data_IF_239234885367
#
_entry.id   IF_239234885367
#
_cell.length_a   1.000
_cell.length_b   1.000
_cell.length_c   1.000
_cell.angle_alpha   90.00
_cell.angle_beta   90.00
_cell.angle_gamma   90.00
#
_symmetry.space_group_name_H-M   'P 1'
#
loop_
_entity.id
_entity.type
_entity.pdbx_description
1 polymer ?
#
# COMPACT_ATOMS: atom_id res chain seq x y z
N UNK A 1 -5.60 -11.42 -18.30
CA UNK A 1 -4.78 -10.72 -17.05
C UNK A 1 -4.88 -8.86 -16.98
N UNK A 2 -5.04 -8.53 -18.02
CA UNK A 2 -5.02 -6.66 -17.82
C UNK A 2 -6.24 -6.36 -17.22
N UNK A 3 -7.31 -6.88 -17.34
CA UNK A 3 -8.84 -6.97 -16.83
C UNK A 3 -8.21 -6.78 -15.12
N UNK A 4 -7.69 -7.74 -14.59
CA UNK A 4 -7.53 -8.67 -13.57
C UNK A 4 -6.44 -7.17 -12.61
N UNK A 5 -5.25 -6.57 -13.23
CA UNK A 5 -4.67 -5.89 -12.60
C UNK A 5 -5.41 -4.54 -12.60
N UNK A 6 -6.51 -4.15 -13.45
CA UNK A 6 -7.24 -3.16 -13.35
C UNK A 6 -8.17 -3.20 -12.16
N UNK A 7 -8.62 -4.55 -12.03
CA UNK A 7 -9.75 -4.49 -10.94
C UNK A 7 -8.92 -4.17 -9.71
N UNK A 8 -8.26 -4.82 -9.28
CA UNK A 8 -7.08 -5.04 -8.22
C UNK A 8 -6.73 -4.01 -7.68
N UNK A 9 -6.43 -3.00 -8.73
CA UNK A 9 -5.84 -1.28 -8.80
C UNK A 9 -7.11 -0.84 -8.26
N UNK A 10 -8.08 -1.01 -8.80
CA UNK A 10 -9.44 0.24 -8.37
C UNK A 10 -10.18 -0.57 -6.47
N UNK A 11 -9.71 -1.83 -6.39
CA UNK A 11 -10.04 -2.22 -4.75
C UNK A 11 -8.70 -2.05 -3.66
N UNK A 12 -7.34 -1.64 -4.94
CA UNK A 12 -6.31 -1.02 -3.95
C UNK A 12 -6.72 0.37 -3.77
N UNK A 13 -6.98 1.22 -4.91
CA UNK A 13 -7.62 2.32 -4.68
C UNK A 13 -8.91 2.69 -3.61
N UNK A 14 -9.97 2.38 -3.82
CA UNK A 14 -10.83 2.03 -2.73
C UNK A 14 -10.32 1.78 -0.95
N UNK A 15 -9.88 0.81 -0.82
CA UNK A 15 -8.79 0.56 0.46
C UNK A 15 -8.21 1.73 0.97
N UNK A 16 -6.85 2.73 -0.19
CA UNK A 16 -6.58 4.14 0.25
C UNK A 16 -7.41 4.88 0.39
N UNK A 17 -8.49 4.85 -0.29
CA UNK A 17 -9.40 6.14 0.24
C UNK A 17 -9.93 6.08 1.47
N UNK A 18 -10.16 5.22 1.63
CA UNK A 18 -11.02 4.68 3.04
C UNK A 18 -9.93 4.85 4.26
N UNK A 19 -8.71 4.34 4.15
CA UNK A 19 -8.05 4.24 5.32
C UNK A 19 -7.69 6.20 5.31
N UNK A 20 -7.62 6.79 3.90
CA UNK A 20 -6.46 8.06 4.40
C UNK A 20 -8.46 9.46 4.79
N UNK A 21 -9.42 9.04 4.68
CA UNK A 21 -10.26 9.39 5.09
C UNK A 21 -10.88 8.82 6.46
N UNK A 22 -10.20 7.80 7.06
CA UNK A 22 -10.43 7.69 8.36
C UNK A 22 -9.17 8.20 9.23
N UNK A 23 -8.14 8.62 8.56
CA UNK A 23 -7.27 9.36 9.40
C UNK A 23 -7.55 10.98 9.47
N UNK A 24 -7.97 10.96 8.38
CA UNK A 24 -8.58 12.63 8.19
C UNK A 24 -9.38 12.88 9.28
N UNK A 25 -10.90 12.14 9.39
CA UNK A 25 -11.89 11.99 10.49
C UNK A 25 -11.03 12.13 12.19
N UNK A 26 -10.27 11.04 12.67
CA UNK A 26 -9.38 10.89 13.78
C UNK A 26 -8.28 12.25 13.99
N UNK A 27 -7.23 12.97 12.70
CA UNK A 27 -7.13 13.75 12.78
C UNK A 27 -7.97 15.09 13.45
N UNK A 28 -8.82 15.27 12.66
CA UNK A 28 -10.00 16.50 13.32
C UNK A 28 -10.32 16.40 14.77
N UNK A 29 -10.97 15.24 14.43
CA UNK A 29 -11.10 14.65 16.65
C UNK A 29 -10.56 15.02 17.45
N UNK A 30 -9.08 14.39 16.93
CA UNK A 30 -7.95 14.99 18.29
C UNK A 30 -7.27 15.56 17.75
N UNK A 31 -7.52 16.54 16.95
CA UNK A 31 -6.72 18.13 17.40
C UNK A 31 -5.02 17.69 16.99
N UNK A 32 -5.02 16.54 16.64
CA UNK A 32 -3.34 16.23 16.38
C UNK A 32 -3.54 15.37 16.03
N UNK A 33 -2.33 15.52 14.67
CA UNK A 33 -2.26 14.41 12.92
C UNK A 33 -2.02 13.40 13.28
N UNK A 34 -3.01 12.38 13.23
CA UNK A 34 -2.92 10.91 14.08
C UNK A 34 -3.09 10.53 12.23
N UNK A 35 -1.77 9.80 12.17
CA UNK A 35 -1.58 9.07 10.49
C UNK A 35 -1.79 7.35 11.24
N UNK A 36 -2.16 6.26 10.92
CA UNK A 36 -2.15 4.85 11.07
C UNK A 36 -0.67 4.27 9.50
N UNK A 37 -0.01 4.12 10.71
CA UNK A 37 0.82 3.00 9.44
C UNK A 37 0.43 1.81 9.34
N UNK A 38 1.21 1.41 8.26
CA UNK A 38 0.56 0.31 7.28
C UNK A 38 1.05 -1.06 8.20
N UNK A 39 2.05 -1.12 8.90
CA UNK A 39 1.84 -2.25 10.26
C UNK A 39 0.91 -2.39 10.82
N UNK A 40 0.78 -1.22 11.21
CA UNK A 40 -0.58 -1.59 12.24
C UNK A 40 -1.74 -2.17 11.62
N UNK A 41 -1.91 -1.51 10.21
CA UNK A 41 -3.37 -1.94 9.17
C UNK A 41 -2.91 -3.83 9.25
N UNK A 42 -1.46 -4.15 8.74
CA UNK A 42 -1.27 -5.06 8.67
C UNK A 42 -1.52 -6.25 9.81
N UNK A 43 -0.63 -5.85 11.08
CA UNK A 43 -1.47 -6.43 12.46
C UNK A 43 -3.11 -6.59 12.60
N UNK A 44 -3.87 -5.73 12.43
CA UNK A 44 -4.95 -5.69 12.50
C UNK A 44 -5.67 -6.85 11.53
N UNK A 45 -5.29 -6.73 10.45
CA UNK A 45 -5.85 -7.73 9.39
C UNK A 45 -5.30 -8.73 9.07
N UNK A 46 -4.46 -9.24 9.44
CA UNK A 46 -3.56 -10.61 9.32
C UNK A 46 -2.43 -10.76 10.26
N UNK A 47 -2.85 -11.02 11.41
CA UNK A 47 -1.99 -11.33 12.87
C UNK A 47 -1.27 -12.25 12.25
N UNK A 48 -2.09 -13.59 12.01
CA UNK A 48 -0.85 -14.62 11.84
C UNK A 48 -0.27 -14.86 11.04
N UNK A 49 -0.42 -13.94 10.15
CA UNK A 49 0.95 -13.93 8.83
C UNK A 49 2.03 -13.24 9.17
N UNK A 50 1.91 -12.14 10.10
CA UNK A 50 3.21 -11.01 10.59
C UNK A 50 3.56 -12.15 11.42
N UNK A 51 3.71 -12.66 12.59
CA UNK A 51 3.96 -13.66 13.26
C UNK A 51 4.90 -14.97 12.33
N UNK A 52 4.08 -15.11 11.41
CA UNK A 52 4.88 -16.20 10.80
C UNK A 52 6.09 -15.18 9.60
N UNK A 53 5.86 -14.27 9.36
CA UNK A 53 6.88 -14.09 8.67
C UNK A 53 8.01 -13.24 9.67
N UNK A 54 7.88 -12.99 10.67
CA UNK A 54 8.55 -12.44 11.97
C UNK A 54 9.44 -13.70 11.72
N UNK A 55 8.88 -15.43 12.06
CA UNK A 55 9.89 -15.98 12.64
C UNK A 55 10.71 -16.77 11.52
N UNK A 56 9.94 -16.60 10.13
CA UNK A 56 10.43 -16.80 9.12
C UNK A 56 12.21 -15.58 8.80
N UNK A 57 11.39 -14.73 9.16
CA UNK A 57 13.38 -13.43 8.69
C UNK A 57 14.25 -13.50 9.75
N UNK A 58 13.70 -14.18 10.87
CA UNK A 58 14.51 -14.17 12.49
C UNK A 58 15.95 -15.60 12.22
N UNK A 59 14.70 -16.51 11.61
CA UNK A 59 15.35 -17.94 10.95
C UNK A 59 16.33 -17.68 10.10
N UNK A 60 16.26 -17.00 9.14
CA UNK A 60 16.86 -17.02 7.95
C UNK A 60 17.83 -15.79 7.40
N UNK A 61 17.76 -14.47 8.07
CA UNK A 61 18.34 -13.80 7.89
C UNK A 61 18.71 -13.01 9.20
N UNK A 62 18.45 -12.40 9.97
CA UNK A 62 19.04 -11.96 11.02
C UNK A 62 17.69 -11.33 11.94
N UNK A 63 17.66 -11.22 13.10
CA UNK A 63 16.56 -10.27 14.25
C UNK A 63 16.52 -9.06 14.33
N UNK A 64 17.72 -8.87 13.75
CA UNK A 64 18.23 -6.92 13.65
C UNK A 64 17.74 -6.56 12.03
N UNK A 65 17.52 -7.08 11.04
CA UNK A 65 16.87 -6.65 9.77
C UNK A 65 15.70 -6.70 9.77
N UNK A 66 15.13 -7.79 10.74
CA UNK A 66 13.25 -7.39 10.80
C UNK A 66 13.01 -6.25 11.96
N UNK A 67 13.63 -5.83 12.59
CA UNK A 67 13.42 -4.62 13.12
C UNK A 67 14.14 -3.31 12.74
N UNK A 68 14.38 -3.01 11.38
CA UNK A 68 14.92 -2.07 10.58
C UNK A 68 13.43 -1.98 9.80
N UNK A 69 13.01 -3.10 9.26
CA UNK A 69 11.92 -3.33 7.99
C UNK A 69 10.66 -2.97 9.48
N UNK A 70 10.21 -3.08 10.48
CA UNK A 70 9.21 -3.09 11.41
C UNK A 70 9.41 -1.67 11.50
N UNK A 71 10.62 -0.79 12.59
CA UNK A 71 10.56 0.50 11.88
C UNK A 71 10.57 1.18 10.55
N UNK A 72 10.39 0.88 9.22
CA UNK A 72 10.21 1.19 8.20
C UNK A 72 8.64 1.30 7.57
N UNK A 73 8.33 0.28 7.80
CA UNK A 73 6.80 -0.05 7.82
C UNK A 73 5.89 0.73 8.65
N UNK A 74 6.63 0.92 9.74
CA UNK A 74 5.87 1.68 10.98
C UNK A 74 5.47 3.38 10.53
N UNK A 75 7.18 3.89 9.95
CA UNK A 75 6.83 5.41 9.23
C UNK A 75 6.09 5.32 8.42
N UNK A 76 5.86 4.45 7.23
CA UNK A 76 4.69 4.50 6.20
C UNK A 76 3.50 4.35 6.76
N UNK A 77 2.80 5.79 5.92
CA UNK A 77 1.01 5.97 5.86
C UNK A 77 0.92 4.73 5.26
N UNK A 78 -0.40 3.89 5.69
CA UNK A 78 -1.27 2.72 5.05
C UNK A 78 -1.97 3.74 3.70
N UNK A 79 -2.75 4.67 3.92
CA UNK A 79 -2.80 5.07 2.77
C UNK A 79 -1.93 5.42 1.29
N UNK A 80 -0.96 5.82 2.03
CA UNK A 80 0.10 6.54 0.53
C UNK A 80 0.53 4.89 0.17
N UNK A 81 1.13 3.80 0.88
CA UNK A 81 1.44 2.47 0.69
C UNK A 81 0.58 2.17 -0.75
N UNK A 82 -0.77 2.11 -0.17
CA UNK A 82 -1.85 1.56 -0.40
C UNK A 82 -2.15 2.60 -2.00
N UNK A 83 -1.76 3.73 -2.24
CA UNK A 83 -2.00 4.26 -3.37
C UNK A 83 -0.74 4.51 -4.46
N UNK A 84 0.31 4.14 -3.77
CA UNK A 84 1.17 3.73 -4.35
C UNK A 84 1.34 2.75 -5.23
N UNK A 85 0.64 1.61 -4.51
CA UNK A 85 0.65 0.25 -4.84
C UNK A 85 -0.79 -0.19 -6.03
N UNK A 86 -1.94 0.92 -5.73
CA UNK A 86 -3.01 0.86 -7.02
C UNK A 86 -2.46 1.57 -8.15
N UNK A 87 -1.64 2.80 -7.90
CA UNK A 87 -0.64 3.47 -9.25
C UNK A 87 0.34 2.57 -10.14
N UNK A 88 0.53 1.93 -9.25
CA UNK A 88 1.61 0.79 -10.07
C UNK A 88 0.87 -0.58 -10.29
N UNK A 89 0.27 -1.38 -10.00
CA UNK A 89 -0.73 -1.79 -10.90
C UNK A 89 -1.65 -1.65 -12.14
N UNK A 90 -2.03 0.09 -11.97
CA UNK A 90 -2.83 0.87 -12.97
C UNK A 90 -2.01 0.81 -13.68
N UNK A 91 -0.31 0.86 -13.93
CA UNK A 91 0.85 1.51 -14.85
C UNK A 91 1.10 0.16 -15.60
N UNK A 92 1.21 -0.79 -14.74
CA UNK A 92 1.57 -2.04 -15.66
C UNK A 92 -0.04 -2.44 -16.34
N UNK A 93 -1.12 -1.92 -15.72
CA UNK A 93 -2.28 -2.49 -16.95
C UNK A 93 -2.22 -1.54 -17.79
N UNK A 94 -1.75 -0.01 -17.57
CA UNK A 94 -2.25 0.59 -19.02
C UNK A 94 -0.88 0.38 -19.99
N UNK A 95 -1.07 -0.21 -21.17
CA UNK A 95 -0.78 -0.29 -22.64
C UNK A 95 -0.29 1.01 -22.81
N UNK A 96 0.73 1.60 -23.22
CA UNK A 96 0.85 3.05 -23.74
C UNK A 96 0.02 3.06 -25.21
N UNK A 97 -0.61 4.25 -25.41
CA UNK A 97 -1.70 3.99 -26.86
C UNK A 97 -0.37 4.63 -27.40
N UNK A 98 -0.06 3.67 -28.38
CA UNK A 98 0.68 4.13 -29.81
C UNK A 98 -0.18 5.42 -30.03
N UNK A 99 0.44 7.10 -29.53
CA UNK A 99 -0.01 8.02 -30.77
C UNK A 99 0.07 8.06 -32.07
N UNK A 100 -0.65 7.53 -32.43
CA UNK A 100 -0.84 7.31 -34.09
C UNK A 100 -1.19 8.60 -34.22
N UNK A 101 0.30 9.50 -34.66
CA UNK A 101 0.44 10.51 -35.74
C UNK A 101 0.01 10.31 -36.82
N UNK A 102 -1.00 10.29 -37.78
CA UNK A 102 -1.14 9.98 -38.83
C UNK A 102 -0.98 11.54 -39.30
N UNK A 103 0.11 11.76 -39.70
CA UNK A 103 0.04 13.04 -40.45
C UNK A 103 -0.67 13.27 -41.64
N UNK A 104 -1.56 14.42 -41.40
CA UNK A 104 -2.37 14.72 -42.79
C UNK A 104 -1.76 14.95 -43.77
N UNK A 105 -1.70 14.32 -45.03
CA UNK A 105 -1.14 14.70 -46.25
C UNK A 105 -2.42 14.93 -47.48
#
# INVERSE_FOLDING_TARGET
MKAFLRFLSFLLLIAAVFLGVLDSIRSVSTSSVNITGILSVWDYLLPASRTMVETALAHYIHPEAWRFIENALSGLPAFAFFLALSLLCWMAGYRKRKVMRRSSV
#
